data_IF_171994606543
#
_entry.id   IF_171994606543
#
_cell.length_a   1.000
_cell.length_b   1.000
_cell.length_c   1.000
_cell.angle_alpha   90.00
_cell.angle_beta   90.00
_cell.angle_gamma   90.00
#
_symmetry.space_group_name_H-M   'P 1'
#
loop_
_entity.id
_entity.type
_entity.pdbx_description
1 polymer ?
#
# COMPACT_ATOMS: atom_id res chain seq x y z
N UNK A 1 -3.40 15.76 5.93
CA UNK A 1 -3.60 15.17 4.68
C UNK A 1 -4.19 13.72 4.79
N UNK A 2 -5.19 13.31 3.89
CA UNK A 2 -5.80 12.16 4.09
C UNK A 2 -5.43 11.62 2.10
N UNK A 3 -5.73 10.01 2.34
CA UNK A 3 -5.39 9.33 0.83
C UNK A 3 -7.03 8.98 0.70
N UNK A 4 -7.27 8.92 -1.06
CA UNK A 4 -8.62 8.41 -1.43
C UNK A 4 -8.05 7.84 -2.18
N UNK A 5 -8.57 6.12 -2.32
CA UNK A 5 -8.42 5.93 -3.28
C UNK A 5 -9.42 5.35 -4.23
N UNK A 6 -9.50 5.45 -5.41
CA UNK A 6 -10.85 5.17 -5.91
C UNK A 6 -10.72 3.39 -6.40
N UNK A 7 -11.96 2.83 -6.02
CA UNK A 7 -12.23 1.41 -6.16
C UNK A 7 -10.60 0.67 -5.73
N UNK A 8 -9.79 0.69 -4.52
CA UNK A 8 -8.91 -0.05 -4.10
C UNK A 8 -8.25 -1.08 -4.65
N UNK A 9 -9.55 -1.43 -4.63
CA UNK A 9 -9.53 -3.47 -4.76
C UNK A 9 -9.88 -3.49 -6.39
N UNK A 10 -9.68 -2.96 -7.41
CA UNK A 10 -9.84 -3.37 -9.01
C UNK A 10 -8.81 -2.56 -9.14
N UNK A 11 -7.79 -2.98 -8.46
CA UNK A 11 -6.52 -2.15 -9.59
C UNK A 11 -6.43 -2.61 -10.76
N UNK A 12 -6.39 -3.56 -11.65
CA UNK A 12 -6.37 -4.44 -12.60
C UNK A 12 -7.60 -3.54 -14.00
N UNK A 13 -8.53 -2.19 -13.27
CA UNK A 13 -9.45 -1.59 -14.10
C UNK A 13 -8.16 -0.32 -14.35
N UNK A 14 -8.70 0.29 -15.62
CA UNK A 14 -7.78 1.32 -16.30
C UNK A 14 -7.70 2.59 -16.03
N UNK A 15 -8.71 3.12 -15.11
CA UNK A 15 -8.91 4.09 -14.56
C UNK A 15 -8.59 4.39 -13.05
N UNK A 16 -7.98 3.52 -12.23
CA UNK A 16 -7.56 3.38 -11.10
C UNK A 16 -6.51 4.48 -10.82
N UNK A 17 -6.76 5.63 -9.66
CA UNK A 17 -6.44 6.76 -9.05
C UNK A 17 -6.28 6.40 -7.55
N UNK A 18 -5.59 7.70 -7.52
CA UNK A 18 -5.90 8.11 -5.87
C UNK A 18 -6.21 9.52 -5.88
N UNK A 19 -6.62 10.08 -4.43
CA UNK A 19 -6.40 11.37 -4.29
C UNK A 19 -6.07 11.73 -2.95
N UNK A 20 -5.19 12.90 -3.14
CA UNK A 20 -4.50 13.22 -1.77
C UNK A 20 -5.00 15.24 -1.45
N UNK A 21 -5.59 14.99 -0.40
CA UNK A 21 -6.35 16.44 0.22
C UNK A 21 -5.07 16.22 1.29
N UNK A 22 -5.22 17.82 1.37
CA UNK A 22 -4.64 18.27 2.45
C UNK A 22 -5.17 19.15 2.82
N UNK A 23 -4.56 18.54 4.62
CA UNK A 23 -5.86 19.70 5.92
C UNK A 23 -5.50 20.94 5.82
N UNK A 24 -5.60 21.56 4.56
CA UNK A 24 -5.34 23.37 4.69
C UNK A 24 -6.33 23.54 3.60
N UNK A 25 -6.67 25.09 3.55
CA UNK A 25 -7.52 25.92 2.51
C UNK A 25 -7.12 25.70 1.68
N UNK A 26 -8.36 25.24 0.60
CA UNK A 26 -7.91 25.05 -0.98
C UNK A 26 -6.73 26.22 -1.84
N UNK A 27 -6.42 27.32 -1.29
CA UNK A 27 -5.56 28.60 -1.40
C UNK A 27 -4.15 28.11 -1.29
N UNK A 28 -4.13 27.19 -0.30
CA UNK A 28 -2.85 26.91 0.91
C UNK A 28 -2.19 25.50 -0.35
N UNK A 29 -3.15 24.29 -0.15
CA UNK A 29 -3.04 23.26 -0.93
C UNK A 29 -2.61 23.62 -2.36
N UNK A 30 -3.35 24.39 -3.19
CA UNK A 30 -2.85 24.74 -4.32
C UNK A 30 -1.52 24.96 -4.54
N UNK A 31 -0.91 25.47 -3.50
CA UNK A 31 0.53 26.05 -3.44
C UNK A 31 1.59 24.93 -2.92
N UNK A 32 0.97 23.68 -2.69
CA UNK A 32 1.81 23.07 -1.56
C UNK A 32 2.52 22.16 -2.59
N UNK A 33 3.80 22.16 -2.38
CA UNK A 33 4.62 21.08 -3.15
C UNK A 33 4.31 19.47 -2.86
N UNK A 34 3.19 18.92 -4.17
CA UNK A 34 3.05 17.69 -3.74
C UNK A 34 3.57 16.78 -4.70
N UNK A 35 4.75 15.33 -4.10
CA UNK A 35 4.88 14.55 -4.73
C UNK A 35 4.19 13.60 -4.97
N UNK A 36 4.17 12.33 -5.84
CA UNK A 36 3.52 10.84 -5.33
C UNK A 36 4.67 10.19 -5.35
N UNK A 37 4.55 8.84 -4.75
CA UNK A 37 5.63 7.65 -4.70
C UNK A 37 4.66 6.47 -4.80
N UNK A 38 5.68 5.17 -5.14
CA UNK A 38 5.10 4.12 -4.52
C UNK A 38 6.39 3.25 -3.44
N UNK A 39 5.52 3.56 -2.82
CA UNK A 39 6.27 2.79 -1.26
C UNK A 39 6.97 1.59 -0.74
N UNK A 40 6.58 0.81 -2.27
CA UNK A 40 7.91 -0.21 -1.97
C UNK A 40 7.85 -1.27 -3.16
N UNK A 41 8.41 -1.95 -3.49
CA UNK A 41 8.77 -2.94 -5.06
C UNK A 41 7.53 -4.16 -4.25
N UNK A 42 6.53 -4.66 -4.69
CA UNK A 42 6.01 -5.81 -4.28
C UNK A 42 5.47 -6.83 -5.70
N UNK A 43 6.56 -6.77 -6.85
CA UNK A 43 6.92 -7.47 -7.98
C UNK A 43 8.08 -7.94 -8.46
N UNK A 44 8.59 -8.40 -8.96
CA UNK A 44 9.56 -8.91 -9.37
C UNK A 44 10.84 -8.04 -10.04
N UNK A 45 10.47 -7.64 -10.87
CA UNK A 45 11.09 -6.82 -12.04
C UNK A 45 10.48 -5.27 -11.91
N UNK A 46 11.77 -4.32 -12.52
CA UNK A 46 11.90 -2.87 -12.30
C UNK A 46 10.49 -2.48 -13.34
N UNK A 47 10.37 -2.71 -14.61
CA UNK A 47 9.33 -2.79 -15.10
C UNK A 47 7.41 -2.70 -15.14
N UNK A 48 7.48 -3.61 -13.93
CA UNK A 48 6.62 -3.92 -12.92
C UNK A 48 5.99 -2.87 -12.05
N UNK A 49 7.06 -2.33 -11.36
CA UNK A 49 6.91 -1.53 -10.48
C UNK A 49 6.95 -0.62 -10.75
N UNK A 50 6.74 0.34 -11.21
CA UNK A 50 6.54 1.75 -12.25
C UNK A 50 5.73 2.40 -11.26
N UNK A 51 6.66 3.77 -11.10
CA UNK A 51 6.04 5.09 -9.91
C UNK A 51 5.00 5.66 -10.90
N UNK A 52 4.17 5.85 -9.81
CA UNK A 52 2.90 6.96 -9.60
C UNK A 52 3.28 7.72 -10.74
N UNK A 53 2.54 8.49 -11.74
CA UNK A 53 3.27 9.75 -12.83
C UNK A 53 2.35 11.12 -11.04
N UNK A 54 3.48 12.31 -11.75
CA UNK A 54 2.98 13.96 -10.93
C UNK A 54 2.06 14.05 -10.56
N UNK A 55 1.23 14.10 -9.39
CA UNK A 55 0.00 14.37 -9.14
C UNK A 55 0.02 16.06 -9.69
N UNK A 56 -1.63 16.19 -10.29
CA UNK A 56 -2.38 17.37 -11.19
C UNK A 56 -3.49 17.36 -10.07
N UNK A 57 -3.04 19.07 -9.57
CA UNK A 57 -4.17 19.77 -8.61
C UNK A 57 -5.47 19.69 -9.73
N UNK A 58 -6.75 19.24 -9.02
CA UNK A 58 -7.97 19.41 -9.49
C UNK A 58 -8.69 20.23 -8.68
N UNK A 59 -9.15 21.50 -9.46
CA UNK A 59 -9.75 22.63 -8.98
C UNK A 59 -11.51 22.54 -9.35
N UNK A 60 -11.91 21.74 -10.04
CA UNK A 60 -13.19 21.78 -10.55
C UNK A 60 -13.86 20.53 -9.78
N UNK A 61 -13.68 20.05 -8.92
CA UNK A 61 -14.34 19.31 -8.02
C UNK A 61 -15.15 19.54 -6.85
N UNK A 62 -15.95 19.48 -6.17
CA UNK A 62 -16.80 20.02 -5.12
C UNK A 62 -15.49 20.59 -4.03
N UNK A 63 -14.55 19.02 -3.51
CA UNK A 63 -13.65 19.36 -2.70
C UNK A 63 -11.81 19.35 -3.84
N UNK A 64 -11.49 20.38 -3.50
CA UNK A 64 -10.39 20.44 -4.21
C UNK A 64 -8.94 19.89 -4.00
N UNK A 65 -8.21 18.92 -4.57
CA UNK A 65 -7.55 17.83 -4.31
C UNK A 65 -5.96 17.44 -5.19
N UNK A 66 -5.44 17.11 -5.03
CA UNK A 66 -4.14 16.51 -5.78
C UNK A 66 -4.58 15.12 -6.31
N UNK A 67 -4.66 14.77 -7.41
CA UNK A 67 -5.00 13.88 -8.16
C UNK A 67 -3.69 12.84 -8.88
N UNK A 68 -3.91 11.71 -8.47
CA UNK A 68 -2.82 10.38 -9.24
C UNK A 68 -3.64 9.79 -10.08
N UNK A 69 -3.70 9.75 -10.92
CA UNK A 69 -3.73 8.26 -12.29
C UNK A 69 -2.94 7.70 -12.18
N UNK A 70 -3.10 6.28 -11.92
CA UNK A 70 -2.34 4.97 -11.91
C UNK A 70 -1.99 4.94 -13.43
N UNK A 71 -1.07 4.32 -13.78
CA UNK A 71 -0.98 3.63 -15.01
C UNK A 71 -1.04 2.29 -15.10
N UNK A 72 -2.35 1.86 -15.52
CA UNK A 72 -2.24 0.09 -15.70
C UNK A 72 -2.18 0.06 -17.13
N UNK A 73 -1.01 -0.25 -17.54
CA UNK A 73 -0.49 -0.22 -19.32
C UNK A 73 -0.55 -1.81 -19.79
N UNK A 74 -1.78 -2.48 -19.19
CA UNK A 74 -1.75 -4.22 -19.48
C UNK A 74 -0.83 -5.04 -18.40
N UNK A 75 -0.31 -4.14 -17.70
CA UNK A 75 0.74 -4.97 -16.82
C UNK A 75 0.19 -5.22 -15.47
N UNK A 76 -1.13 -4.41 -14.60
CA UNK A 76 -1.59 -4.07 -13.59
C UNK A 76 -0.56 -3.07 -13.27
N UNK A 77 0.16 -1.85 -13.58
CA UNK A 77 1.01 -1.47 -12.79
C UNK A 77 0.61 -0.05 -12.07
N UNK A 78 -0.89 -0.43 -11.45
CA UNK A 78 -1.69 0.21 -10.87
C UNK A 78 -1.92 -0.70 -9.21
N UNK A 79 -1.18 -2.13 -9.07
CA UNK A 79 -1.25 -3.08 -7.93
C UNK A 79 -0.34 -2.46 -7.30
N UNK A 80 -0.16 -2.48 -5.93
CA UNK A 80 0.74 -2.21 -4.98
C UNK A 80 0.33 -1.29 -3.90
N UNK A 81 1.52 -0.38 -3.44
CA UNK A 81 1.43 0.45 -2.18
C UNK A 81 1.93 1.66 -2.66
N UNK A 82 1.05 2.80 -2.49
CA UNK A 82 1.48 4.33 -3.34
C UNK A 82 0.81 5.19 -2.53
N UNK A 83 1.79 6.24 -2.60
CA UNK A 83 1.35 7.39 -1.38
C UNK A 83 1.64 8.93 -2.16
N UNK A 84 1.39 10.20 -1.24
CA UNK A 84 1.84 11.18 -1.44
C UNK A 84 2.31 11.69 -0.04
N UNK A 85 3.59 12.90 -0.62
CA UNK A 85 4.36 13.88 0.29
C UNK A 85 3.81 14.98 0.00
N UNK A 86 3.61 15.69 1.24
CA UNK A 86 3.16 17.27 0.58
C UNK A 86 4.10 17.85 1.98
N UNK A 87 4.63 18.86 1.18
CA UNK A 87 5.76 19.87 1.72
C UNK A 87 4.90 21.16 1.59
N UNK A 88 4.77 22.29 2.78
CA UNK A 88 5.06 23.41 2.87
C UNK A 88 5.55 24.17 3.48
N UNK A 89 6.05 24.85 3.19
CA UNK A 89 7.15 26.60 3.76
C UNK A 89 6.83 26.22 5.14
N UNK A 90 7.79 25.74 6.16
CA UNK A 90 7.78 26.30 7.30
C UNK A 90 6.74 25.39 8.20
N UNK A 91 6.18 24.10 7.35
CA UNK A 91 6.07 23.13 7.91
C UNK A 91 6.41 21.19 7.34
N UNK A 92 5.76 20.60 8.64
CA UNK A 92 6.59 19.58 8.82
C UNK A 92 5.65 18.52 7.37
N UNK A 93 6.82 18.03 6.64
CA UNK A 93 6.27 16.82 5.52
C UNK A 93 5.44 16.05 6.23
N UNK A 94 4.18 16.04 5.45
CA UNK A 94 3.40 14.77 6.24
C UNK A 94 3.15 13.92 4.50
N UNK A 95 3.39 12.42 4.75
CA UNK A 95 3.27 11.54 3.90
C UNK A 95 2.19 10.41 4.23
N UNK A 96 0.78 10.07 3.60
CA UNK A 96 0.18 8.83 3.76
C UNK A 96 0.44 8.21 2.26
N UNK A 97 0.01 6.65 2.59
CA UNK A 97 0.53 5.85 1.77
C UNK A 97 -0.75 4.89 1.98
N UNK A 98 -1.63 4.31 0.95
CA UNK A 98 -2.63 3.27 0.25
C UNK A 98 -2.60 2.34 -0.69
N UNK A 99 -3.27 1.36 -0.12
CA UNK A 99 -2.72 0.02 -0.84
C UNK A 99 -3.79 -0.23 -2.48
N UNK A 100 -3.40 -0.99 -3.50
CA UNK A 100 -3.95 -1.26 -4.16
C UNK A 100 -4.08 -2.90 -4.28
N UNK A 101 -4.98 -3.64 -4.52
CA UNK A 101 -5.21 -4.56 -5.20
C UNK A 101 -6.01 -4.95 -5.91
N UNK A 102 -5.68 -6.34 -6.44
CA UNK A 102 -6.71 -6.68 -7.63
C UNK A 102 -7.94 -7.20 -7.01
N UNK A 103 -9.50 -7.39 -7.39
CA UNK A 103 -10.36 -7.83 -7.39
C UNK A 103 -10.10 -9.58 -6.89
N UNK A 104 -9.41 -10.10 -8.51
CA UNK A 104 -9.29 -11.53 -8.32
C UNK A 104 -8.02 -11.62 -7.66
N UNK A 105 -7.35 -11.29 -6.64
CA UNK A 105 -6.27 -11.67 -6.15
C UNK A 105 -6.64 -12.90 -5.49
N UNK A 106 -5.29 -13.94 -5.40
CA UNK A 106 -5.49 -15.16 -4.74
C UNK A 106 -5.07 -15.43 -3.65
N UNK A 107 -4.34 -14.11 -2.75
CA UNK A 107 -4.76 -14.11 -1.27
C UNK A 107 -5.31 -12.71 -0.75
N UNK A 108 -5.66 -12.32 0.20
CA UNK A 108 -6.04 -11.29 0.87
C UNK A 108 -5.87 -11.32 2.43
N UNK A 109 -5.60 -10.07 3.16
CA UNK A 109 -5.65 -9.96 4.55
C UNK A 109 -6.88 -10.58 5.04
N UNK A 110 -6.54 -11.82 5.83
CA UNK A 110 -7.51 -12.48 6.89
C UNK A 110 -8.93 -12.19 7.63
N UNK A 111 -8.37 -10.52 8.12
CA UNK A 111 -9.23 -9.74 8.90
C UNK A 111 -9.70 -8.73 7.61
N UNK A 112 -9.66 -8.66 6.30
CA UNK A 112 -10.11 -8.54 5.05
C UNK A 112 -9.90 -6.69 5.44
N UNK A 113 -8.72 -6.17 6.29
CA UNK A 113 -8.43 -5.08 6.37
C UNK A 113 -6.88 -5.29 6.11
N UNK A 114 -6.65 -3.75 4.74
CA UNK A 114 -5.35 -3.92 4.37
C UNK A 114 -4.36 -3.00 5.27
N UNK A 115 -4.90 -2.21 6.47
CA UNK A 115 -4.02 -1.43 7.45
C UNK A 115 -4.37 -2.08 8.74
N UNK A 116 -3.54 -1.99 9.77
CA UNK A 116 -3.47 -2.41 11.17
C UNK A 116 -2.56 -0.66 11.62
N UNK A 117 -2.66 -0.16 12.65
CA UNK A 117 -2.67 0.53 14.07
C UNK A 117 -2.14 0.15 14.88
N UNK A 118 -1.35 -0.12 15.49
CA UNK A 118 -0.74 -0.31 16.76
C UNK A 118 0.09 0.73 17.29
N UNK A 119 0.48 0.39 18.52
CA UNK A 119 1.21 1.50 19.10
C UNK A 119 2.79 0.38 19.73
N UNK A 120 3.51 1.27 19.75
CA UNK A 120 4.85 0.93 20.10
C UNK A 120 4.95 0.05 21.83
N UNK A 121 5.45 -1.21 21.77
CA UNK A 121 5.18 -2.25 23.00
C UNK A 121 4.14 -2.48 22.85
N UNK A 122 3.03 -2.76 22.15
CA UNK A 122 2.32 -3.73 21.85
C UNK A 122 2.19 -5.06 21.65
N UNK A 123 1.89 -6.07 22.05
CA UNK A 123 1.92 -7.52 22.05
C UNK A 123 1.11 -8.66 21.50
N UNK A 124 1.79 -9.33 20.67
CA UNK A 124 0.52 -10.12 20.05
C UNK A 124 -0.14 -10.04 18.77
N UNK A 125 0.87 -9.01 18.05
CA UNK A 125 0.56 -8.33 17.28
C UNK A 125 0.92 -9.35 15.72
N UNK A 126 0.22 -9.85 14.50
CA UNK A 126 0.34 -10.58 14.06
C UNK A 126 -0.46 -9.81 12.57
N UNK A 127 0.19 -10.59 11.16
CA UNK A 127 -0.49 -10.09 10.24
C UNK A 127 -1.04 -11.59 9.73
N UNK A 128 -1.77 -11.52 9.54
CA UNK A 128 -2.98 -13.25 8.58
C UNK A 128 -3.55 -12.60 7.09
N UNK A 129 -3.10 -13.46 6.69
CA UNK A 129 -3.26 -13.71 5.42
C UNK A 129 -4.30 -14.95 4.51
N UNK A 130 -5.29 -15.18 4.21
CA UNK A 130 -5.83 -16.42 3.41
C UNK A 130 -6.13 -16.37 1.74
N UNK A 131 -6.33 -17.63 1.62
CA UNK A 131 -6.49 -17.88 0.45
C UNK A 131 -7.84 -17.43 -0.51
N UNK A 132 -8.18 -16.80 -1.38
CA UNK A 132 -9.40 -16.66 -1.46
C UNK A 132 -10.20 -17.45 -2.98
N UNK A 133 -9.18 -18.49 -2.81
CA UNK A 133 -9.52 -19.52 -3.95
C UNK A 133 -8.56 -21.21 -3.52
N UNK A 134 -8.02 -21.88 -4.20
CA UNK A 134 -8.01 -23.33 -4.10
C UNK A 134 -6.13 -23.69 -3.59
N UNK A 135 -5.46 -22.08 -3.69
CA UNK A 135 -4.23 -21.77 -3.56
C UNK A 135 -3.99 -22.37 -1.82
N UNK A 136 -2.97 -23.69 -1.89
CA UNK A 136 -2.47 -23.91 -0.48
C UNK A 136 -1.80 -23.25 0.00
N UNK A 137 -1.72 -22.84 1.45
CA UNK A 137 -1.11 -22.24 2.51
C UNK A 137 0.59 -22.57 2.29
N UNK A 138 1.10 -23.63 1.97
CA UNK A 138 1.92 -23.86 1.77
C UNK A 138 3.28 -23.64 0.58
N UNK A 139 2.58 -22.83 -0.30
CA UNK A 139 2.95 -21.94 -1.19
C UNK A 139 2.98 -20.79 -0.96
N UNK A 140 2.53 -20.26 0.20
CA UNK A 140 2.77 -18.85 0.92
C UNK A 140 4.26 -17.99 1.12
N UNK A 141 4.74 -17.29 0.30
CA UNK A 141 6.02 -16.57 0.96
C UNK A 141 5.83 -15.51 1.26
N UNK A 142 6.62 -14.94 2.29
CA UNK A 142 6.45 -13.59 2.37
C UNK A 142 7.30 -12.45 2.44
N UNK A 143 7.04 -11.40 2.51
CA UNK A 143 8.32 -10.18 2.37
C UNK A 143 7.62 -9.12 3.41
N UNK A 144 8.80 -8.42 4.15
CA UNK A 144 8.00 -7.04 4.37
C UNK A 144 9.52 -6.00 3.85
N UNK A 145 8.66 -4.75 3.12
CA UNK A 145 9.23 -4.17 2.54
C UNK A 145 10.37 -4.51 1.60
N UNK A 146 9.61 -5.25 0.55
CA UNK A 146 10.67 -6.12 -0.84
C UNK A 146 11.64 -7.34 -0.34
N UNK A 147 11.34 -7.50 1.54
CA UNK A 147 12.30 -8.33 1.57
C UNK A 147 12.24 -9.82 2.80
N UNK A 148 12.45 -10.37 1.60
CA UNK A 148 12.47 -11.90 2.27
C UNK A 148 12.00 -12.25 3.68
N UNK A 149 11.24 -12.97 3.82
CA UNK A 149 11.33 -13.55 5.13
C UNK A 149 11.10 -15.36 5.25
N UNK A 150 12.09 -16.04 4.79
CA UNK A 150 12.29 -17.77 4.29
C UNK A 150 11.63 -18.72 5.70
N UNK A 151 12.04 -17.86 6.91
CA UNK A 151 11.52 -18.72 7.87
C UNK A 151 9.91 -19.14 8.54
N UNK A 152 9.49 -18.23 7.54
CA UNK A 152 7.86 -18.62 7.68
C UNK A 152 7.13 -18.87 6.46
N UNK A 153 7.76 -19.02 5.71
CA UNK A 153 7.45 -19.98 4.47
C UNK A 153 6.94 -21.18 4.70
N UNK A 154 5.13 -20.91 3.93
CA UNK A 154 4.07 -22.12 3.75
C UNK A 154 3.27 -21.81 5.35
N UNK A 155 3.45 -20.47 5.86
CA UNK A 155 2.38 -19.79 6.74
C UNK A 155 1.59 -19.04 6.28
N UNK A 156 0.33 -18.87 6.89
CA UNK A 156 -0.55 -18.22 6.75
C UNK A 156 -0.17 -16.62 7.19
N UNK A 157 0.06 -16.66 8.58
CA UNK A 157 0.57 -15.42 9.53
C UNK A 157 1.99 -15.21 9.53
N UNK A 158 2.25 -14.05 9.59
CA UNK A 158 3.40 -13.41 10.18
C UNK A 158 3.34 -12.99 11.55
N UNK A 159 3.71 -13.29 12.38
CA UNK A 159 3.78 -13.01 13.90
C UNK A 159 5.04 -12.39 14.67
N UNK A 160 4.33 -11.34 15.28
CA UNK A 160 5.65 -10.46 15.69
C UNK A 160 5.79 -11.50 17.48
N UNK A 161 6.46 -11.87 17.69
CA UNK A 161 6.98 -12.49 18.84
C UNK A 161 7.12 -11.47 19.88
N UNK A 162 7.91 -10.77 19.83
CA UNK A 162 8.53 -9.73 20.54
C UNK A 162 7.39 -8.30 20.95
N UNK A 163 7.41 -7.49 21.70
CA UNK A 163 6.48 -6.06 21.61
C UNK A 163 7.42 -5.28 20.34
N UNK A 164 6.06 -5.13 19.67
CA UNK A 164 6.15 -3.99 18.54
C UNK A 164 7.30 -2.92 18.34
N UNK A 165 7.86 -3.15 17.88
CA UNK A 165 8.96 -1.59 18.00
C UNK A 165 8.83 -0.96 16.32
N UNK A 166 9.17 0.24 16.64
CA UNK A 166 8.47 1.07 15.06
C UNK A 166 8.99 0.90 13.59
N UNK A 167 10.40 -0.11 13.47
CA UNK A 167 10.88 -0.47 12.47
C UNK A 167 9.94 -1.52 12.09
N UNK A 168 9.31 -2.15 12.67
CA UNK A 168 7.85 -3.36 12.36
C UNK A 168 7.20 -2.41 11.25
N UNK A 169 6.81 -1.30 11.18
CA UNK A 169 6.14 -0.35 10.68
C UNK A 169 6.44 -0.73 8.92
N UNK A 170 5.42 -1.05 7.71
CA UNK A 170 5.98 -1.61 7.01
C UNK A 170 4.82 -2.20 5.88
N UNK A 171 5.03 -2.40 5.03
CA UNK A 171 4.04 -2.83 3.61
C UNK A 171 4.47 -4.74 4.00
N UNK A 172 3.81 -5.48 4.59
CA UNK A 172 3.95 -7.31 4.44
C UNK A 172 2.91 -7.51 3.16
N UNK A 173 3.78 -8.09 2.53
CA UNK A 173 3.24 -8.65 1.51
C UNK A 173 3.26 -10.45 1.68
N UNK A 174 2.43 -11.28 0.99
CA UNK A 174 1.75 -12.26 1.08
C UNK A 174 1.82 -12.81 -0.29
N UNK A 175 2.32 -13.81 -0.89
CA UNK A 175 2.40 -14.35 -2.58
C UNK A 175 2.50 -15.84 -2.64
N UNK A 176 1.79 -16.27 -3.47
CA UNK A 176 1.82 -17.28 -3.86
C UNK A 176 3.53 -18.43 -4.62
N UNK A 177 4.27 -19.23 -4.03
CA UNK A 177 5.88 -19.10 -4.68
C UNK A 177 5.45 -19.28 -6.58
N UNK A 178 6.44 -18.50 -6.98
CA UNK A 178 6.45 -18.51 -8.34
C UNK A 178 5.28 -17.57 -9.18
N UNK A 179 4.82 -16.96 -8.19
CA UNK A 179 3.93 -16.07 -8.76
C UNK A 179 3.43 -14.58 -8.73
N UNK A 180 4.47 -14.42 -8.39
CA UNK A 180 4.41 -12.71 -7.29
C UNK A 180 4.52 -11.81 -8.56
N UNK A 181 5.03 -11.66 -9.59
CA UNK A 181 4.31 -11.06 -11.08
C UNK A 181 3.46 -11.15 -11.28
N UNK A 182 2.25 -11.97 -11.03
CA UNK A 182 1.07 -11.69 -11.20
C UNK A 182 0.23 -10.81 -10.65
N UNK A 183 0.68 -10.11 -10.04
CA UNK A 183 0.05 -9.28 -9.15
C UNK A 183 -1.18 -9.63 -8.20
N UNK A 184 -1.45 -11.01 -7.59
CA UNK A 184 -2.68 -11.69 -7.33
C UNK A 184 -1.80 -11.56 -5.41
N UNK A 185 -0.99 -11.11 -4.85
CA UNK A 185 -0.82 -11.03 -3.90
C UNK A 185 -1.40 -10.23 -2.77
N UNK A 186 -1.20 -10.76 -1.44
CA UNK A 186 -1.86 -9.86 -0.44
C UNK A 186 -1.28 -9.02 0.17
N UNK A 187 -1.73 -7.93 0.04
CA UNK A 187 -0.56 -6.38 1.26
C UNK A 187 -1.55 -5.81 2.30
N UNK A 188 -0.12 -5.88 2.85
CA UNK A 188 -1.08 -5.36 4.16
C UNK A 188 -0.33 -4.32 5.27
N UNK A 189 -0.53 -3.00 5.46
CA UNK A 189 -0.25 -1.98 6.01
C UNK A 189 -0.10 -1.48 7.12
N UNK A 190 1.41 -2.02 8.02
CA UNK A 190 1.39 -1.78 9.61
C UNK A 190 1.73 -0.74 10.23
N UNK A 191 1.03 -0.23 10.61
CA UNK A 191 1.48 1.43 11.05
C UNK A 191 1.60 1.15 12.63
N UNK A 192 2.84 1.54 12.82
CA UNK A 192 2.99 1.51 14.19
C UNK A 192 2.97 3.60 14.93
N UNK A 193 2.71 3.37 16.11
CA UNK A 193 2.46 4.93 16.49
C UNK A 193 3.78 4.81 17.81
N UNK A 194 5.01 5.56 17.28
CA UNK A 194 5.79 6.17 18.31
C UNK A 194 5.17 6.71 19.51
N UNK A 195 5.45 6.20 20.41
CA UNK A 195 5.16 7.14 22.29
C UNK A 195 5.82 8.49 22.19
#
# INVERSE_FOLDING_TARGET
MTFVGVSPFKSQNSNTQYQCHLSESDNIAEDAHVESFRTVWTRNDDNENVDPPVPVWNDGANYKHWNVKLNNNNKNDAFGVFGCEAALDGMINTSISGIFMRSDADIIPSDELVSVTVNAGDTGVSIGMKSTGSKNVAGFRWLKDNVRNGDISGQDTWSISRPVEVEDAGVYECHIQGQRSDAKQGLKLLIVRGS
#
